data_IF_042010405621
#
_entry.id   IF_042010405621
#
_cell.length_a   1.000
_cell.length_b   1.000
_cell.length_c   1.000
_cell.angle_alpha   90.00
_cell.angle_beta   90.00
_cell.angle_gamma   90.00
#
_symmetry.space_group_name_H-M   'P 1'
#
loop_
_entity.id
_entity.type
_entity.pdbx_description
1 polymer ?
#
# COMPACT_ATOMS: atom_id res chain seq x y z
N UNK A 1 -38.75 -8.72 -15.47
CA UNK A 1 -37.84 -7.70 -15.24
C UNK A 1 -36.50 -8.25 -15.74
N UNK A 2 -35.51 -7.42 -16.48
CA UNK A 2 -34.78 -7.57 -16.88
C UNK A 2 -33.44 -7.81 -15.84
N UNK A 3 -33.24 -8.80 -15.90
CA UNK A 3 -32.07 -9.06 -14.84
C UNK A 3 -30.66 -8.25 -15.22
N UNK A 4 -30.11 -7.41 -13.73
CA UNK A 4 -29.49 -6.46 -13.80
C UNK A 4 -27.88 -7.38 -14.02
N UNK A 5 -27.21 -6.85 -15.47
CA UNK A 5 -26.12 -7.79 -15.71
C UNK A 5 -24.85 -7.40 -14.55
N UNK A 6 -24.64 -8.75 -14.36
CA UNK A 6 -23.69 -8.57 -13.22
C UNK A 6 -22.21 -9.23 -13.43
N UNK A 7 -20.97 -8.15 -12.86
CA UNK A 7 -20.09 -8.01 -13.08
C UNK A 7 -19.03 -9.06 -12.23
N UNK A 8 -18.28 -10.01 -12.02
CA UNK A 8 -17.61 -10.79 -11.60
C UNK A 8 -16.12 -9.70 -11.30
N UNK A 9 -15.58 -9.47 -10.08
CA UNK A 9 -14.46 -8.73 -10.35
C UNK A 9 -13.10 -9.35 -8.77
N UNK A 10 -12.05 -9.56 -9.84
CA UNK A 10 -10.30 -10.23 -9.06
C UNK A 10 -9.58 -9.15 -8.78
N UNK A 11 -9.43 -8.84 -7.74
CA UNK A 11 -8.51 -7.82 -7.64
C UNK A 11 -7.33 -8.42 -6.68
N UNK A 12 -6.49 -8.35 -7.70
CA UNK A 12 -4.53 -8.66 -7.16
C UNK A 12 -4.09 -7.51 -7.18
N UNK A 13 -2.79 -7.92 -6.09
CA UNK A 13 -1.66 -7.25 -6.19
C UNK A 13 -1.65 -6.14 -5.19
N UNK A 14 -1.42 -5.21 -5.41
CA UNK A 14 -0.98 -3.95 -3.99
C UNK A 14 -2.42 -3.41 -3.93
N UNK A 15 -2.04 -2.31 -2.70
CA UNK A 15 -3.06 -1.50 -2.78
C UNK A 15 -3.35 -0.37 -3.48
N UNK A 16 -2.36 -0.27 -4.46
CA UNK A 16 -2.74 0.87 -5.14
C UNK A 16 -3.72 0.68 -6.81
N UNK A 17 -3.30 -0.61 -6.88
CA UNK A 17 -4.43 -1.79 -7.55
C UNK A 17 -5.43 -1.99 -6.85
N UNK A 18 -6.11 -1.66 -5.50
CA UNK A 18 -7.30 -2.33 -4.62
C UNK A 18 -7.67 -1.10 -4.91
N UNK A 19 -7.33 0.09 -5.33
CA UNK A 19 -8.07 1.58 -5.36
C UNK A 19 -8.29 1.60 -6.56
N UNK A 20 -7.90 0.93 -7.57
CA UNK A 20 -8.06 1.17 -9.10
C UNK A 20 -9.59 0.44 -9.20
N UNK A 21 -9.41 -1.24 -8.26
CA UNK A 21 -10.44 -2.01 -8.37
C UNK A 21 -11.51 -1.31 -8.01
N UNK A 22 -11.55 -0.45 -6.70
CA UNK A 22 -12.78 0.01 -6.30
C UNK A 22 -12.93 1.10 -7.03
N UNK A 23 -12.43 1.66 -8.08
CA UNK A 23 -13.11 2.79 -8.60
C UNK A 23 -14.02 2.58 -9.95
N UNK A 24 -13.02 0.84 -10.20
CA UNK A 24 -14.19 0.75 -11.37
C UNK A 24 -15.08 0.06 -10.92
N UNK A 25 -15.35 -0.51 -9.67
CA UNK A 25 -16.77 -1.25 -9.26
C UNK A 25 -17.26 0.07 -8.96
N UNK A 26 -16.86 0.81 -8.28
CA UNK A 26 -18.49 1.97 -8.06
C UNK A 26 -18.21 2.50 -9.32
N UNK A 27 -18.11 2.55 -10.50
CA UNK A 27 -18.42 3.18 -11.79
C UNK A 27 -18.96 2.24 -12.32
N UNK A 28 -18.80 0.98 -12.16
CA UNK A 28 -19.90 -0.39 -12.40
C UNK A 28 -21.44 0.06 -11.95
N UNK A 29 -21.37 -0.02 -10.62
CA UNK A 29 -22.59 0.26 -9.70
C UNK A 29 -23.69 1.48 -10.23
N UNK A 30 -22.31 2.64 -10.41
CA UNK A 30 -23.13 3.71 -11.12
C UNK A 30 -23.70 3.88 -12.46
N UNK A 31 -23.76 2.89 -12.68
CA UNK A 31 -23.93 2.24 -14.11
C UNK A 31 -25.23 1.46 -14.09
N UNK A 32 -25.27 0.66 -12.83
CA UNK A 32 -26.49 -0.19 -12.71
C UNK A 32 -26.15 -1.72 -13.05
N UNK A 33 -24.49 -1.74 -12.41
CA UNK A 33 -24.26 -3.65 -13.10
C UNK A 33 -24.33 -3.73 -11.57
N UNK A 34 -24.96 -5.18 -11.34
CA UNK A 34 -24.16 -6.33 -10.37
C UNK A 34 -22.92 -6.54 -9.82
N UNK A 35 -22.47 -6.43 -8.48
CA UNK A 35 -21.37 -6.63 -8.60
C UNK A 35 -21.02 -8.24 -7.62
N UNK A 36 -20.60 -9.09 -8.35
CA UNK A 36 -20.15 -10.53 -7.93
C UNK A 36 -18.41 -9.91 -7.05
N UNK A 37 -18.21 -10.58 -5.65
CA UNK A 37 -17.12 -11.29 -5.09
C UNK A 37 -16.55 -12.75 -5.81
N UNK A 38 -17.82 -13.54 -6.51
CA UNK A 38 -16.76 -14.77 -7.32
C UNK A 38 -17.27 -14.96 -8.59
N UNK A 39 -16.83 -15.51 -9.09
CA UNK A 39 -17.10 -15.75 -10.85
C UNK A 39 -18.58 -16.80 -11.49
N UNK A 40 -19.16 -17.08 -9.87
CA UNK A 40 -19.65 -17.86 -10.24
C UNK A 40 -21.62 -17.03 -10.43
N UNK A 41 -21.95 -17.26 -11.94
CA UNK A 41 -23.53 -16.74 -12.31
C UNK A 41 -23.20 -14.91 -12.66
N UNK A 42 -21.75 -14.35 -12.83
CA UNK A 42 -21.29 -13.27 -13.67
C UNK A 42 -21.23 -13.49 -15.25
N UNK A 43 -21.90 -12.26 -15.89
CA UNK A 43 -21.84 -12.26 -17.32
C UNK A 43 -20.76 -11.81 -17.80
N UNK A 44 -19.88 -11.09 -17.17
CA UNK A 44 -18.47 -10.75 -17.26
C UNK A 44 -17.83 -11.07 -16.26
N UNK A 45 -16.40 -11.03 -16.22
CA UNK A 45 -15.05 -11.00 -15.30
C UNK A 45 -14.61 -10.30 -15.28
N UNK A 46 -13.73 -9.09 -14.80
CA UNK A 46 -12.72 -8.27 -14.77
C UNK A 46 -11.66 -8.61 -13.62
N UNK A 47 -10.48 -8.83 -14.05
CA UNK A 47 -9.54 -9.52 -13.55
C UNK A 47 -8.13 -8.16 -13.62
N UNK A 48 -8.09 -7.42 -12.12
CA UNK A 48 -7.12 -6.69 -12.07
C UNK A 48 -5.71 -7.03 -11.40
N UNK A 49 -4.86 -7.07 -12.02
CA UNK A 49 -3.49 -8.27 -12.11
C UNK A 49 -2.05 -7.08 -11.30
N UNK A 50 -1.43 -7.88 -10.99
CA UNK A 50 0.21 -7.42 -10.84
C UNK A 50 0.96 -7.55 -11.52
N UNK A 51 2.21 -6.86 -12.10
CA UNK A 51 2.89 -7.04 -13.07
C UNK A 51 4.45 -7.20 -12.78
N UNK A 52 4.91 -6.75 -11.06
CA UNK A 52 6.35 -5.90 -11.00
C UNK A 52 6.93 -7.15 -10.54
N UNK A 53 6.50 -7.92 -10.04
CA UNK A 53 7.74 -9.33 -9.50
C UNK A 53 7.23 -10.76 -10.64
N UNK A 54 8.00 -11.22 -10.37
CA UNK A 54 7.95 -12.81 -11.07
C UNK A 54 6.59 -13.64 -10.26
N UNK A 55 6.23 -14.14 -9.27
CA UNK A 55 5.66 -14.92 -8.73
C UNK A 55 4.32 -13.74 -8.48
N UNK A 56 4.03 -12.96 -8.18
CA UNK A 56 2.94 -12.10 -8.68
C UNK A 56 2.56 -12.06 -10.24
N UNK A 57 3.50 -11.66 -10.91
CA UNK A 57 3.11 -12.46 -12.37
C UNK A 57 2.27 -13.80 -12.57
N UNK A 58 2.57 -14.45 -12.31
CA UNK A 58 2.73 -15.93 -12.54
C UNK A 58 1.10 -15.98 -11.57
N UNK A 59 0.78 -15.64 -9.98
CA UNK A 59 -0.14 -15.79 -9.77
C UNK A 59 -1.28 -14.47 -10.54
N UNK A 60 -1.07 -13.78 -11.38
CA UNK A 60 -1.96 -12.92 -12.25
C UNK A 60 -2.59 -13.63 -13.54
N UNK A 61 -1.26 -14.49 -14.04
CA UNK A 61 -1.79 -15.89 -15.03
C UNK A 61 -2.40 -17.11 -14.99
N UNK A 62 -2.52 -17.24 -13.28
CA UNK A 62 -3.11 -18.45 -13.31
C UNK A 62 -4.22 -18.05 -12.65
N UNK A 63 -4.88 -16.77 -12.12
CA UNK A 63 -6.18 -16.27 -11.89
C UNK A 63 -6.67 -16.02 -12.92
N UNK A 64 -6.24 -15.11 -14.17
CA UNK A 64 -7.06 -15.17 -15.55
C UNK A 64 -7.53 -16.52 -16.47
N UNK A 65 -6.56 -17.85 -16.06
CA UNK A 65 -6.49 -18.70 -16.65
C UNK A 65 -8.52 -20.19 -15.69
N UNK A 66 -8.16 -19.53 -14.53
CA UNK A 66 -9.07 -20.06 -13.57
C UNK A 66 -10.70 -18.99 -14.25
N UNK A 67 -10.97 -17.70 -14.07
CA UNK A 67 -11.57 -17.22 -14.58
C UNK A 67 -12.20 -17.59 -15.87
N UNK A 68 -11.23 -17.71 -16.81
CA UNK A 68 -11.99 -17.62 -18.48
C UNK A 68 -11.91 -19.50 -18.06
N UNK A 69 -11.51 -20.50 -17.25
CA UNK A 69 -12.19 -21.84 -17.17
C UNK A 69 -13.67 -21.53 -16.69
N UNK A 70 -13.86 -20.52 -15.37
CA UNK A 70 -15.22 -20.97 -14.63
C UNK A 70 -16.05 -19.86 -15.55
N UNK A 71 -15.93 -18.82 -16.18
CA UNK A 71 -16.91 -17.86 -17.00
C UNK A 71 -16.47 -17.70 -18.58
N UNK A 72 -15.29 -17.86 -19.17
CA UNK A 72 -15.07 -17.63 -20.34
C UNK A 72 -15.37 -16.43 -20.77
N UNK A 73 -16.01 -15.10 -20.10
CA UNK A 73 -15.63 -13.42 -20.68
C UNK A 73 -14.69 -12.95 -19.84
N UNK A 74 -13.46 -12.86 -19.89
CA UNK A 74 -12.68 -12.42 -19.04
C UNK A 74 -12.24 -10.84 -19.58
N UNK A 75 -12.28 -9.96 -19.29
CA UNK A 75 -11.55 -8.39 -19.25
C UNK A 75 -10.16 -8.36 -18.39
N UNK A 76 -8.95 -8.14 -18.64
CA UNK A 76 -7.55 -7.86 -17.94
C UNK A 76 -7.23 -6.75 -17.91
N UNK A 77 -7.28 -6.29 -16.63
CA UNK A 77 -6.95 -4.91 -16.41
C UNK A 77 -5.34 -4.45 -15.30
N UNK A 78 -4.61 -3.85 -15.06
CA UNK A 78 -3.58 -3.85 -13.89
C UNK A 78 -2.63 -3.50 -14.60
N UNK A 79 -1.26 -3.68 -13.98
CA UNK A 79 -0.22 -3.55 -14.06
C UNK A 79 0.71 -4.97 -14.96
N UNK A 80 0.37 -5.56 -14.93
CA UNK A 80 0.71 -6.81 -16.26
C UNK A 80 -0.15 -6.63 -17.58
N UNK A 81 -0.90 -5.88 -17.56
CA UNK A 81 -1.62 -5.46 -19.01
C UNK A 81 -0.80 -4.46 -19.81
N UNK A 82 0.19 -3.87 -19.21
CA UNK A 82 1.23 -3.07 -19.80
C UNK A 82 2.23 -3.82 -20.15
N UNK A 83 2.88 -5.25 -19.78
CA UNK A 83 3.69 -6.00 -20.05
C UNK A 83 3.47 -6.40 -21.22
N UNK A 84 5.10 -6.19 -22.09
CA UNK A 84 5.11 -6.76 -23.48
C UNK A 84 5.92 -8.27 -23.34
N UNK A 85 5.97 -9.02 -24.08
CA UNK A 85 6.21 -10.47 -24.36
C UNK A 85 7.38 -9.95 -24.96
N UNK A 86 8.49 -10.99 -24.97
CA UNK A 86 9.99 -11.18 -26.08
C UNK A 86 9.35 -11.16 -27.36
N UNK A 87 8.79 -11.22 -28.04
CA UNK A 87 7.90 -10.74 -29.12
C UNK A 87 7.96 -9.49 -29.94
N UNK A 88 7.15 -8.86 -28.62
CA UNK A 88 6.99 -7.45 -28.64
C UNK A 88 5.13 -7.74 -28.57
N UNK A 89 4.62 -8.29 -28.66
CA UNK A 89 3.04 -8.80 -28.61
C UNK A 89 2.38 -8.51 -26.43
N UNK A 90 1.58 -7.86 -26.56
CA UNK A 90 0.85 -8.16 -25.30
C UNK A 90 1.00 -9.64 -24.64
N UNK A 91 1.77 -9.65 -23.31
CA UNK A 91 1.90 -11.17 -22.80
C UNK A 91 0.71 -11.70 -22.21
N UNK A 92 -0.64 -11.27 -21.75
CA UNK A 92 -1.67 -11.96 -21.68
C UNK A 92 -2.35 -12.15 -22.77
N UNK A 93 -2.05 -11.28 -24.33
CA UNK A 93 -2.88 -11.96 -24.95
C UNK A 93 -2.27 -13.30 -25.72
N UNK A 94 -0.89 -12.94 -25.56
CA UNK A 94 -0.13 -14.23 -26.16
C UNK A 94 -0.23 -15.70 -24.95
N UNK A 95 -0.34 -15.63 -23.91
CA UNK A 95 -0.72 -16.34 -22.72
C UNK A 95 -2.02 -16.97 -22.94
N UNK A 96 -2.72 -16.18 -23.28
CA UNK A 96 -4.78 -16.16 -23.01
C UNK A 96 -5.39 -15.43 -24.23
N UNK A 97 -5.35 -15.97 -25.18
CA UNK A 97 -5.81 -15.15 -26.59
C UNK A 97 -7.19 -14.84 -26.47
N UNK A 98 -7.83 -15.69 -24.99
CA UNK A 98 -9.39 -15.92 -25.16
C UNK A 98 -9.74 -14.14 -24.77
N UNK A 99 -9.24 -14.08 -24.08
CA UNK A 99 -8.99 -12.50 -23.17
C UNK A 99 -9.75 -11.34 -24.13
N UNK A 100 -11.01 -10.99 -23.53
CA UNK A 100 -12.17 -10.26 -24.32
C UNK A 100 -11.10 -8.63 -24.84
N UNK A 101 -10.23 -7.93 -24.03
CA UNK A 101 -9.73 -6.93 -23.84
C UNK A 101 -8.50 -7.06 -22.59
N UNK A 102 -7.50 -6.08 -22.89
CA UNK A 102 -6.04 -6.36 -21.99
C UNK A 102 -6.06 -4.51 -21.72
N UNK A 103 -5.90 -3.64 -20.78
CA UNK A 103 -5.79 -2.72 -20.23
C UNK A 103 -4.78 -2.13 -19.35
N UNK A 104 -4.30 -1.33 -19.35
CA UNK A 104 -2.91 -0.59 -18.55
C UNK A 104 -3.68 -0.26 -17.11
N UNK A 105 -2.69 -0.17 -16.13
CA UNK A 105 -2.91 0.30 -14.83
C UNK A 105 -3.51 1.52 -14.82
N UNK A 106 -4.74 2.00 -13.50
CA UNK A 106 -4.87 2.85 -13.78
C UNK A 106 -6.02 3.77 -14.98
N UNK A 107 -6.58 2.65 -15.52
CA UNK A 107 -7.35 2.34 -16.81
C UNK A 107 -8.88 2.28 -16.87
N UNK A 108 -8.90 3.71 -15.80
CA UNK A 108 -10.56 3.05 -15.28
C UNK A 108 -11.48 3.14 -16.59
N UNK A 109 -11.69 4.31 -17.54
CA UNK A 109 -12.24 4.90 -18.42
C UNK A 109 -12.36 3.53 -19.34
N UNK A 110 -10.97 2.97 -19.91
CA UNK A 110 -10.69 1.82 -20.79
C UNK A 110 -11.13 0.84 -20.61
N UNK A 111 -11.20 0.14 -19.18
CA UNK A 111 -11.93 -0.86 -18.62
C UNK A 111 -13.70 -0.43 -18.78
N UNK A 112 -14.16 0.14 -18.26
CA UNK A 112 -15.61 0.68 -18.73
C UNK A 112 -16.05 0.67 -20.41
N UNK A 113 -15.10 1.48 -20.70
CA UNK A 113 -15.27 1.05 -22.53
C UNK A 113 -15.62 -0.33 -22.97
N UNK A 114 -14.46 -1.55 -22.35
CA UNK A 114 -14.51 -2.91 -22.90
C UNK A 114 -15.35 -3.13 -21.90
N UNK A 115 -15.96 -3.22 -20.93
CA UNK A 115 -17.32 -3.35 -20.32
C UNK A 115 -18.69 -3.56 -21.48
N UNK A 116 -18.56 -2.34 -21.94
CA UNK A 116 -19.41 -1.64 -22.40
C UNK A 116 -19.88 -2.31 -23.59
N UNK A 117 -18.54 -2.63 -24.14
CA UNK A 117 -18.43 -3.41 -25.78
C UNK A 117 -19.23 -5.17 -25.60
N UNK A 118 -18.90 -5.81 -25.13
CA UNK A 118 -19.52 -6.82 -24.08
C UNK A 118 -19.92 -6.91 -23.40
N UNK A 119 -20.50 -6.59 -22.50
CA UNK A 119 -22.09 -6.25 -21.62
C UNK A 119 -22.18 -4.54 -21.56
N UNK A 120 -23.12 -4.61 -22.56
CA UNK A 120 -24.18 -3.34 -22.85
C UNK A 120 -24.66 -2.22 -21.25
N UNK A 121 -24.39 -1.03 -21.18
CA UNK A 121 -25.03 -0.70 -20.45
C UNK A 121 -26.32 -0.89 -19.89
N UNK A 122 -26.80 -1.23 -18.69
CA UNK A 122 -28.57 -1.48 -18.47
C UNK A 122 -28.91 -0.17 -18.17
N UNK A 123 -29.98 0.01 -19.27
CA UNK A 123 -30.75 1.34 -19.15
C UNK A 123 -31.89 1.19 -18.20
N UNK A 124 -31.77 1.72 -17.07
CA UNK A 124 -32.72 1.89 -16.33
C UNK A 124 -32.21 3.34 -15.74
N UNK A 125 -33.29 4.42 -15.84
CA UNK A 125 -33.63 5.51 -15.00
C UNK A 125 -33.96 5.78 -13.22
N UNK A 126 -34.18 4.71 -13.21
CA UNK A 126 -34.25 4.44 -11.46
C UNK A 126 -33.39 3.74 -10.83
N UNK A 127 -31.86 3.45 -10.88
CA UNK A 127 -31.08 2.97 -9.79
C UNK A 127 -30.04 3.42 -10.29
N UNK A 128 -29.21 4.37 -9.15
CA UNK A 128 -28.77 4.75 -8.78
C UNK A 128 -27.93 5.32 -7.90
N UNK A 129 -27.98 4.63 -6.35
CA UNK A 129 -27.56 4.92 -5.42
C UNK A 129 -25.57 4.09 -5.16
N UNK A 130 -25.11 5.28 -5.53
CA UNK A 130 -23.48 5.03 -5.32
C UNK A 130 -23.16 5.81 -4.28
N UNK A 131 -22.83 5.05 -2.64
CA UNK A 131 -22.24 6.40 -2.01
C UNK A 131 -21.29 7.26 -2.30
N UNK A 132 -21.55 8.51 -1.45
CA UNK A 132 -20.14 9.01 -2.27
C UNK A 132 -18.94 8.64 -1.63
N UNK A 133 -18.38 7.66 -0.61
CA UNK A 133 -17.09 7.51 -0.79
C UNK A 133 -16.85 6.16 -1.54
N UNK A 134 -17.56 6.01 -2.53
CA UNK A 134 -17.61 5.20 -3.55
C UNK A 134 -17.60 3.37 -2.96
N UNK A 135 -17.97 2.10 -3.73
CA UNK A 135 -17.67 1.19 -3.28
C UNK A 135 -16.07 0.34 -2.45
N UNK A 136 -16.44 0.17 -1.34
CA UNK A 136 -14.90 -0.68 -0.94
C UNK A 136 -14.65 -1.93 -0.74
N UNK A 137 -13.52 -2.59 -0.81
CA UNK A 137 -13.43 -3.69 -0.89
C UNK A 137 -12.84 -4.31 0.54
N UNK A 138 -12.71 -2.67 1.07
CA UNK A 138 -12.00 -3.20 2.67
C UNK A 138 -13.10 -3.35 3.11
N UNK A 139 -12.51 -3.62 4.54
CA UNK A 139 -13.67 -3.58 6.32
C UNK A 139 -13.79 -2.04 5.85
N UNK A 140 -15.14 -1.57 6.62
CA UNK A 140 -15.35 -0.56 6.77
C UNK A 140 -14.80 0.94 7.67
N UNK A 141 -14.07 -0.04 8.88
CA UNK A 141 -13.47 0.75 9.47
C UNK A 141 -11.95 1.57 9.11
N UNK A 142 -11.55 1.04 7.74
CA UNK A 142 -10.34 1.63 6.91
C UNK A 142 -10.50 1.42 5.52
N UNK A 143 -9.76 2.78 5.33
CA UNK A 143 -9.93 2.64 3.59
C UNK A 143 -8.14 3.53 3.15
N UNK A 144 -7.96 3.35 1.90
CA UNK A 144 -7.04 3.44 1.22
C UNK A 144 -7.21 4.50 0.41
N UNK A 145 -6.57 6.10 0.24
CA UNK A 145 -6.57 7.15 0.08
C UNK A 145 -5.34 7.59 -1.13
N UNK A 146 -5.43 6.95 -2.59
CA UNK A 146 -4.77 7.26 -3.98
C UNK A 146 -4.41 8.91 -3.36
N UNK A 147 -3.38 9.32 -3.33
CA UNK A 147 -3.36 10.81 -3.91
C UNK A 147 -2.75 11.19 -4.86
N UNK A 148 -1.62 10.53 -5.88
CA UNK A 148 -0.99 10.30 -7.12
C UNK A 148 -0.48 9.16 -7.73
N UNK A 149 -0.54 8.89 -8.84
CA UNK A 149 0.09 7.66 -9.46
C UNK A 149 1.70 8.23 -10.15
N UNK A 150 1.92 7.19 -10.65
CA UNK A 150 3.43 7.18 -11.43
C UNK A 150 4.70 8.03 -10.47
N UNK A 151 5.74 7.56 -11.13
CA UNK A 151 6.80 7.68 -10.15
C UNK A 151 8.30 8.53 -10.88
N UNK A 152 8.48 9.65 -10.43
CA UNK A 152 10.00 9.84 -11.51
C UNK A 152 11.05 9.76 -11.37
N UNK A 153 10.98 8.77 -9.77
CA UNK A 153 12.40 8.02 -10.05
C UNK A 153 12.76 7.36 -10.59
N UNK A 154 14.06 6.79 -10.90
CA UNK A 154 14.82 6.22 -11.86
C UNK A 154 15.38 4.78 -11.26
N UNK A 155 15.46 4.86 -9.97
CA UNK A 155 15.78 3.18 -9.64
C UNK A 155 16.29 2.23 -10.54
N UNK A 156 17.35 1.66 -10.45
CA UNK A 156 18.12 0.66 -11.52
C UNK A 156 17.27 -0.25 -11.45
N UNK A 157 16.72 -0.40 -10.06
CA UNK A 157 16.12 -1.94 -9.83
C UNK A 157 14.65 -1.92 -10.47
N UNK A 158 14.21 -0.80 -10.64
CA UNK A 158 12.25 -0.38 -10.94
C UNK A 158 11.92 0.11 -11.86
N UNK A 159 10.93 -0.88 -12.53
CA UNK A 159 10.66 -0.41 -13.65
C UNK A 159 9.03 0.13 -13.83
N UNK A 160 8.65 0.56 -12.93
CA UNK A 160 7.33 1.52 -12.35
C UNK A 160 6.77 2.65 -12.92
N UNK A 161 8.24 3.64 -13.81
CA UNK A 161 8.23 4.70 -14.63
C UNK A 161 7.81 3.87 -15.63
N UNK A 162 8.10 2.65 -16.36
CA UNK A 162 7.46 2.31 -17.54
C UNK A 162 6.19 1.76 -17.60
N UNK A 163 5.82 1.23 -16.33
CA UNK A 163 4.14 0.62 -16.41
C UNK A 163 3.01 1.71 -16.28
N UNK A 164 3.48 2.72 -14.80
CA UNK A 164 2.61 3.57 -14.30
C UNK A 164 2.38 5.05 -14.82
N UNK A 165 3.86 5.40 -15.75
CA UNK A 165 4.44 6.83 -16.39
C UNK A 165 5.27 7.53 -15.19
N UNK A 166 5.34 8.86 -15.50
CA UNK A 166 5.73 9.52 -14.30
C UNK A 166 4.74 9.87 -13.31
N UNK A 167 5.06 10.50 -12.35
CA UNK A 167 4.07 11.05 -11.26
C UNK A 167 3.25 12.17 -11.79
N UNK A 168 1.95 11.66 -11.57
CA UNK A 168 0.75 12.65 -12.07
C UNK A 168 0.19 12.42 -10.36
N UNK A 169 0.17 13.73 -9.73
CA UNK A 169 -0.35 14.11 -8.69
C UNK A 169 -1.61 14.98 -8.85
N UNK A 170 -2.44 13.85 -7.82
CA UNK A 170 -4.31 14.66 -7.58
C UNK A 170 -4.45 15.80 -7.09
N UNK A 171 -5.24 16.80 -7.39
CA UNK A 171 -5.82 17.92 -6.81
C UNK A 171 -6.06 17.97 -5.73
N UNK A 172 -5.52 18.41 -4.35
CA UNK A 172 -5.91 18.54 -2.98
C UNK A 172 -7.20 18.50 -2.63
N UNK A 173 -8.07 19.07 -3.63
CA UNK A 173 -9.39 19.82 -2.74
C UNK A 173 -9.84 18.37 -3.41
N UNK A 174 -9.90 17.65 -4.37
CA UNK A 174 -10.34 16.29 -4.87
C UNK A 174 -10.15 15.12 -3.76
N UNK A 175 -8.89 15.15 -3.49
CA UNK A 175 -8.33 14.63 -2.69
C UNK A 175 -8.78 14.81 -0.90
N UNK A 176 -8.66 15.90 -0.35
CA UNK A 176 -10.00 15.92 0.62
C UNK A 176 -10.92 16.41 0.74
N UNK A 177 -11.89 15.78 -0.32
CA UNK A 177 -13.26 15.93 -0.28
C UNK A 177 -13.49 14.49 -0.47
N UNK A 178 -12.44 13.69 -1.09
CA UNK A 178 -12.63 12.13 -1.02
C UNK A 178 -12.44 11.73 0.42
N UNK A 179 -11.29 12.32 1.22
CA UNK A 179 -11.03 11.92 2.51
C UNK A 179 -12.07 12.16 3.49
N UNK A 180 -12.70 13.59 3.17
CA UNK A 180 -14.00 13.67 4.14
C UNK A 180 -15.27 12.64 3.97
N UNK A 181 -15.26 12.74 3.01
CA UNK A 181 -16.57 11.34 2.06
C UNK A 181 -16.24 10.29 2.74
N UNK A 182 -15.11 9.62 3.01
CA UNK A 182 -15.02 8.47 3.93
C UNK A 182 -14.86 8.31 4.82
N UNK A 183 -14.32 9.50 6.05
CA UNK A 183 -14.75 8.96 7.08
C UNK A 183 -16.15 9.70 7.68
N UNK A 184 -16.80 10.37 6.35
CA UNK A 184 -18.35 10.46 7.07
C UNK A 184 -18.95 8.80 6.65
N UNK A 185 -18.55 8.54 6.05
CA UNK A 185 -19.10 6.96 5.86
C UNK A 185 -18.54 5.97 6.93
N UNK A 186 -17.90 6.41 8.45
CA UNK A 186 -17.11 5.66 9.33
C UNK A 186 -16.10 5.21 8.81
N UNK A 187 -15.32 5.35 8.58
CA UNK A 187 -14.12 4.99 8.21
C UNK A 187 -13.32 5.64 9.78
N UNK A 188 -12.12 4.89 10.21
CA UNK A 188 -11.37 5.22 11.73
C UNK A 188 -9.87 5.47 11.14
N UNK A 189 -9.67 4.74 9.89
CA UNK A 189 -8.04 4.79 9.70
C UNK A 189 -8.11 5.14 8.32
N UNK A 190 -7.67 6.46 7.32
CA UNK A 190 -7.27 6.33 6.01
C UNK A 190 -5.69 6.38 5.89
N UNK A 191 -5.59 4.83 4.50
CA UNK A 191 -4.27 4.46 4.59
C UNK A 191 -3.61 5.47 3.19
N UNK A 192 -2.85 6.46 3.70
CA UNK A 192 -2.43 7.82 2.19
C UNK A 192 -1.19 6.84 1.43
N UNK A 193 -1.70 6.82 0.05
CA UNK A 193 -0.68 5.84 -0.33
C UNK A 193 -0.78 6.83 -2.04
N UNK A 194 0.37 5.90 -2.10
CA UNK A 194 0.98 6.45 -4.01
C UNK A 194 2.17 5.53 -4.13
N UNK A 195 3.23 5.83 -5.40
CA UNK A 195 4.49 5.54 -5.49
C UNK A 195 5.29 6.05 -4.35
N UNK A 196 5.24 7.35 -4.43
CA UNK A 196 5.84 8.33 -3.76
C UNK A 196 5.37 9.19 -3.02
N UNK A 197 4.92 9.19 -1.99
CA UNK A 197 4.02 10.21 -0.91
C UNK A 197 4.83 11.48 -0.68
N UNK A 198 6.04 11.24 -0.53
CA UNK A 198 6.58 12.64 -0.70
C UNK A 198 6.83 13.50 -1.58
N UNK A 199 6.93 12.77 -2.72
CA UNK A 199 6.75 13.82 -4.37
C UNK A 199 5.78 14.73 -4.29
N UNK A 200 4.29 14.23 -3.72
CA UNK A 200 3.08 15.24 -3.81
C UNK A 200 3.49 16.36 -4.49
N UNK A 201 2.74 16.37 -5.50
CA UNK A 201 2.71 17.47 -5.92
C UNK A 201 3.76 18.71 -6.53
N UNK A 202 4.68 17.93 -6.76
CA UNK A 202 6.13 18.47 -7.13
C UNK A 202 5.84 18.69 -8.98
N UNK A 203 4.91 17.59 -9.27
CA UNK A 203 5.12 17.55 -10.96
C UNK A 203 3.88 18.86 -11.72
N UNK A 204 2.77 19.15 -10.24
CA UNK A 204 1.81 20.43 -10.66
C UNK A 204 2.43 21.78 -9.80
N UNK A 205 4.05 21.33 -9.60
CA UNK A 205 4.52 22.81 -8.43
C UNK A 205 3.99 23.40 -7.41
N UNK A 206 3.25 22.60 -6.59
CA UNK A 206 2.72 22.45 -5.47
C UNK A 206 1.39 23.92 -5.83
N UNK A 207 0.57 23.76 -6.92
CA UNK A 207 -0.46 24.31 -7.34
C UNK A 207 -1.31 24.67 -6.10
N UNK A 208 -1.93 25.77 -5.46
CA UNK A 208 -2.84 25.62 -4.75
C UNK A 208 -4.49 25.17 -4.95
N UNK A 209 -4.63 24.05 -4.23
CA UNK A 209 -6.51 23.75 -4.04
C UNK A 209 -7.21 24.76 -3.07
N UNK A 210 -8.56 24.64 -2.91
CA UNK A 210 -9.31 25.31 -1.81
C UNK A 210 -10.62 24.34 -1.51
N UNK A 211 -10.09 23.59 -0.53
CA UNK A 211 -11.02 22.88 0.62
C UNK A 211 -12.00 23.33 1.76
N UNK A 212 -13.08 23.68 1.35
CA UNK A 212 -14.13 24.88 2.38
C UNK A 212 -13.60 25.83 2.53
N UNK A 213 -13.58 26.47 1.40
CA UNK A 213 -12.51 27.73 1.23
C UNK A 213 -11.45 27.95 2.20
N UNK A 214 -10.28 27.09 2.45
CA UNK A 214 -9.12 26.92 3.33
C UNK A 214 -8.35 27.09 1.71
N UNK A 215 -7.45 28.00 1.46
CA UNK A 215 -6.35 27.62 0.77
C UNK A 215 -5.16 26.01 1.20
N UNK A 216 -5.37 25.45 0.13
CA UNK A 216 -4.30 24.16 0.78
C UNK A 216 -2.89 24.00 -0.53
N UNK A 217 -1.74 24.04 -0.69
CA UNK A 217 -0.73 23.77 -1.15
C UNK A 217 -0.99 21.67 -1.44
N UNK A 218 -0.86 21.94 -2.80
CA UNK A 218 -0.58 20.64 -3.56
C UNK A 218 0.77 20.03 -2.83
N UNK A 219 1.16 19.68 -1.64
CA UNK A 219 2.16 19.61 -0.95
C UNK A 219 1.88 18.62 -0.22
N UNK A 220 2.85 17.47 0.33
CA UNK A 220 2.82 16.48 1.38
C UNK A 220 2.37 17.01 3.00
N UNK A 221 3.19 17.71 3.06
CA UNK A 221 3.24 18.60 4.53
C UNK A 221 2.06 19.22 4.73
N UNK A 222 1.66 19.48 3.49
CA UNK A 222 0.13 20.85 3.70
C UNK A 222 -1.01 19.71 4.10
N UNK A 223 -0.97 18.69 3.09
CA UNK A 223 -1.94 17.39 2.63
C UNK A 223 -2.29 16.72 4.40
N UNK A 224 -1.19 16.69 4.77
CA UNK A 224 -0.95 15.83 5.87
C UNK A 224 -1.66 16.84 7.32
N UNK A 225 -1.14 17.43 7.28
CA UNK A 225 -1.76 18.96 8.43
C UNK A 225 -3.68 18.85 7.83
N UNK A 226 -3.67 18.83 6.46
CA UNK A 226 -5.49 18.98 6.39
C UNK A 226 -5.72 18.18 6.57
N UNK A 227 -5.20 16.47 6.12
CA UNK A 227 -6.03 15.79 7.21
C UNK A 227 -5.69 15.08 8.45
N UNK A 228 -5.22 15.52 9.19
CA UNK A 228 -5.25 15.18 10.82
C UNK A 228 -5.79 16.43 11.40
N UNK A 229 -6.34 17.48 10.68
CA UNK A 229 -7.48 18.53 11.46
C UNK A 229 -8.87 17.92 10.72
N UNK A 230 -8.76 17.14 9.69
CA UNK A 230 -10.04 16.41 9.52
C UNK A 230 -10.24 15.42 10.10
N UNK A 231 -9.06 13.92 10.40
CA UNK A 231 -9.07 13.03 10.89
C UNK A 231 -9.39 13.56 12.51
N UNK A 232 -8.98 14.62 13.06
CA UNK A 232 -9.62 14.95 14.26
C UNK A 232 -10.50 15.48 15.19
N UNK A 233 -11.64 15.63 13.77
CA UNK A 233 -13.15 15.76 13.76
C UNK A 233 -14.02 14.57 13.61
N UNK A 234 -13.33 13.50 13.24
CA UNK A 234 -14.14 12.11 13.25
C UNK A 234 -13.48 11.19 14.49
N UNK A 235 -12.94 11.34 14.93
CA UNK A 235 -11.29 10.45 16.34
C UNK A 235 -10.92 9.51 15.44
N UNK A 236 -10.34 9.95 13.85
CA UNK A 236 -9.57 8.98 13.13
C UNK A 236 -8.42 8.87 13.00
N UNK A 237 -7.87 7.95 12.25
CA UNK A 237 -5.98 7.99 12.36
C UNK A 237 -5.67 8.36 10.57
N UNK A 238 -4.85 8.17 10.57
CA UNK A 238 -4.27 9.15 9.30
C UNK A 238 -2.49 8.50 9.04
N UNK A 239 -2.64 7.37 8.03
CA UNK A 239 -1.35 6.77 7.99
C UNK A 239 -0.30 6.73 6.85
N UNK A 240 0.72 7.30 6.56
CA UNK A 240 1.19 7.29 5.32
C UNK A 240 2.05 6.05 4.76
N UNK A 241 2.25 5.67 3.77
CA UNK A 241 2.75 4.76 3.65
C UNK A 241 3.89 5.09 1.91
N UNK A 242 4.65 4.65 1.63
CA UNK A 242 5.52 5.11 0.56
C UNK A 242 6.22 6.11 0.43
N UNK A 243 6.92 6.24 1.64
CA UNK A 243 7.22 7.86 1.98
C UNK A 243 8.75 8.10 1.57
N UNK A 244 9.62 8.33 0.09
CA UNK A 244 10.39 8.52 -0.02
C UNK A 244 11.58 9.57 1.19
N UNK A 245 12.80 9.17 1.19
CA UNK A 245 13.33 10.11 2.40
C UNK A 245 13.87 11.42 1.95
N UNK A 246 12.87 12.20 1.49
CA UNK A 246 13.47 13.27 0.67
C UNK A 246 13.38 14.25 2.31
N UNK A 247 14.29 15.49 2.59
CA UNK A 247 14.52 16.23 3.37
C UNK A 247 13.34 16.76 3.88
N UNK A 248 12.26 17.32 3.09
CA UNK A 248 11.17 17.58 3.54
C UNK A 248 10.42 16.90 4.10
N UNK A 249 10.85 15.23 4.52
CA UNK A 249 9.67 14.58 5.54
C UNK A 249 10.02 14.86 6.51
N UNK A 250 11.20 14.90 7.25
CA UNK A 250 11.65 16.41 8.44
C UNK A 250 10.56 17.11 8.76
N UNK A 251 9.76 17.72 7.76
CA UNK A 251 8.35 18.74 8.23
C UNK A 251 7.22 17.95 8.34
N UNK A 252 7.13 16.77 8.85
CA UNK A 252 5.87 15.46 8.97
C UNK A 252 5.86 14.94 10.43
N UNK A 253 7.02 14.71 10.52
CA UNK A 253 7.90 14.40 11.93
C UNK A 253 7.06 14.85 13.48
N UNK A 254 7.52 15.75 13.03
CA UNK A 254 6.73 16.86 14.73
C UNK A 254 5.00 16.98 14.64
N UNK A 255 4.79 16.89 13.21
CA UNK A 255 2.85 16.50 13.35
C UNK A 255 2.57 15.32 13.58
N UNK A 256 3.34 14.31 14.12
CA UNK A 256 3.28 13.13 14.40
C UNK A 256 3.42 13.27 15.74
N UNK A 257 4.39 14.09 16.03
CA UNK A 257 4.83 13.79 17.61
C UNK A 257 3.74 14.46 18.64
N UNK A 258 3.60 15.71 18.77
CA UNK A 258 2.03 16.30 19.12
C UNK A 258 1.72 17.61 18.85
N UNK A 259 1.23 18.57 19.11
CA UNK A 259 0.19 19.45 18.90
C UNK A 259 -1.11 18.77 18.52
N UNK A 260 -2.13 19.77 18.01
CA UNK A 260 -3.38 19.28 17.33
C UNK A 260 -3.92 17.91 16.79
N UNK A 261 -2.56 17.52 16.44
CA UNK A 261 -2.18 16.52 15.33
C UNK A 261 -2.51 15.21 15.89
N UNK A 262 -1.96 15.00 16.94
CA UNK A 262 -1.21 14.13 18.01
C UNK A 262 -2.11 12.99 18.36
N UNK A 263 -1.86 12.18 17.73
CA UNK A 263 -3.12 10.61 17.83
C UNK A 263 -4.17 10.62 16.71
N UNK A 264 -3.90 11.12 16.12
CA UNK A 264 -4.56 11.60 14.50
C UNK A 264 -3.60 11.09 13.08
N UNK A 265 -2.84 11.76 12.70
CA UNK A 265 -1.67 11.59 12.50
C UNK A 265 -0.43 10.94 12.67
N UNK A 266 -0.65 9.37 12.34
CA UNK A 266 -0.14 7.82 13.00
C UNK A 266 1.45 8.61 13.01
N UNK A 267 2.42 8.06 14.03
CA UNK A 267 4.00 8.26 14.28
C UNK A 267 4.46 6.72 13.41
N UNK A 268 3.73 6.60 12.48
CA UNK A 268 3.97 5.50 11.60
C UNK A 268 5.28 6.24 10.44
N UNK A 269 6.04 5.70 9.93
CA UNK A 269 6.73 5.89 8.45
C UNK A 269 7.06 4.33 7.51
N UNK A 270 6.86 4.64 6.64
CA UNK A 270 6.86 3.41 5.40
C UNK A 270 8.19 3.95 4.81
N UNK A 271 9.42 4.04 5.22
CA UNK A 271 10.54 4.29 4.43
C UNK A 271 11.37 3.23 4.02
N UNK A 272 10.98 2.90 2.40
CA UNK A 272 12.01 2.38 1.64
C UNK A 272 13.40 2.22 0.97
N UNK A 273 14.49 1.60 2.41
CA UNK A 273 16.19 2.37 2.15
C UNK A 273 16.24 1.67 0.82
N UNK A 274 15.86 0.37 0.89
CA UNK A 274 16.49 -0.33 -0.13
C UNK A 274 17.77 -1.37 0.01
N UNK A 275 18.74 -0.26 0.59
CA UNK A 275 20.43 -0.62 1.00
C UNK A 275 21.16 0.40 1.47
N UNK A 276 22.02 -0.24 2.42
CA UNK A 276 22.93 0.84 3.47
C UNK A 276 24.16 1.45 2.72
N UNK A 277 24.90 0.22 2.28
CA UNK A 277 26.11 0.39 1.63
C UNK A 277 26.21 1.91 0.56
N UNK A 278 26.86 3.29 0.75
CA UNK A 278 26.76 4.38 -0.29
C UNK A 278 26.94 3.64 -2.02
N UNK A 279 28.03 3.11 -2.09
CA UNK A 279 28.31 2.66 -3.37
C UNK A 279 27.05 1.58 -4.16
N UNK A 280 26.53 0.56 -3.36
CA UNK A 280 24.96 -0.15 -3.53
C UNK A 280 23.97 0.64 -3.81
N UNK A 281 23.84 2.15 -3.16
CA UNK A 281 22.72 2.81 -3.43
C UNK A 281 23.28 3.63 -4.78
N UNK A 282 24.40 3.51 -5.05
CA UNK A 282 24.84 5.23 -6.15
C UNK A 282 24.33 3.70 -7.71
N UNK A 283 24.44 2.83 -7.65
CA UNK A 283 24.44 1.59 -8.35
C UNK A 283 23.15 1.62 -8.85
N UNK A 284 22.04 1.68 -7.44
CA UNK A 284 20.22 1.54 -7.55
C UNK A 284 20.26 3.04 -7.65
N UNK A 285 21.17 3.70 -8.02
CA UNK A 285 20.37 5.79 -8.29
C UNK A 285 19.65 6.09 -7.08
N UNK A 286 19.84 5.12 -5.77
CA UNK A 286 19.38 6.23 -4.66
C UNK A 286 20.29 7.23 -4.18
N UNK A 287 19.60 8.14 -3.43
CA UNK A 287 20.71 9.07 -2.89
C UNK A 287 21.57 8.26 -1.88
N UNK A 288 23.11 8.43 -2.46
CA UNK A 288 24.05 7.54 -1.29
C UNK A 288 24.91 8.17 -0.51
N UNK A 289 23.64 8.35 0.50
CA UNK A 289 24.10 9.08 1.97
C UNK A 289 23.57 8.03 2.81
N UNK A 290 23.89 7.20 3.40
CA UNK A 290 23.89 6.01 4.63
C UNK A 290 23.57 7.06 5.76
N UNK A 291 25.15 7.80 5.90
CA UNK A 291 25.65 8.02 7.45
C UNK A 291 24.27 9.22 7.75
N UNK A 292 24.13 9.70 6.77
CA UNK A 292 22.85 10.70 6.99
C UNK A 292 21.51 9.93 7.11
N UNK A 293 21.21 8.63 6.83
CA UNK A 293 19.88 8.34 6.92
C UNK A 293 20.17 7.73 8.60
N UNK A 294 21.00 7.13 9.28
CA UNK A 294 20.96 7.19 10.61
C UNK A 294 20.80 8.10 11.49
N UNK A 295 22.12 9.24 11.24
CA UNK A 295 21.47 10.42 11.92
C UNK A 295 20.55 10.78 11.93
N UNK A 296 19.67 10.31 10.41
CA UNK A 296 18.24 11.39 10.43
C UNK A 296 17.18 10.01 11.02
N UNK A 297 17.01 8.88 11.49
CA UNK A 297 16.86 7.95 11.96
C UNK A 297 16.60 8.47 13.57
N UNK A 298 18.02 8.66 14.27
CA UNK A 298 17.82 9.42 15.03
C UNK A 298 17.25 10.60 15.42
N UNK A 299 17.39 11.58 14.82
CA UNK A 299 16.51 12.74 14.86
C UNK A 299 15.25 12.66 15.45
N UNK A 300 14.65 11.96 13.87
CA UNK A 300 13.28 11.68 14.05
C UNK A 300 13.12 11.13 15.58
N UNK A 301 13.24 9.95 15.80
CA UNK A 301 12.88 9.43 17.12
C UNK A 301 13.20 10.50 18.19
N UNK A 302 14.19 11.19 18.40
CA UNK A 302 14.16 12.33 19.20
C UNK A 302 12.82 13.21 19.16
N UNK A 303 12.63 13.41 18.12
CA UNK A 303 11.68 14.65 17.78
C UNK A 303 10.33 13.73 18.29
N UNK A 304 10.07 12.47 17.85
CA UNK A 304 8.94 11.24 17.63
C UNK A 304 9.35 10.21 18.42
N UNK A 305 9.27 9.72 19.86
CA UNK A 305 10.12 8.55 20.29
C UNK A 305 8.88 7.73 20.17
N UNK A 306 8.16 7.90 19.78
CA UNK A 306 6.91 6.87 19.10
C UNK A 306 6.62 6.40 17.98
N UNK A 307 8.05 6.85 17.54
CA UNK A 307 7.86 6.45 15.79
C UNK A 307 8.73 5.46 15.43
N UNK A 308 7.56 4.42 14.72
CA UNK A 308 7.30 3.02 14.25
C UNK A 308 7.98 3.34 12.93
N UNK A 309 9.28 3.08 12.09
CA UNK A 309 9.52 3.09 10.76
C UNK A 309 9.83 1.74 10.12
N UNK A 310 8.85 1.66 9.03
CA UNK A 310 9.45 0.50 8.62
C UNK A 310 9.74 0.55 6.98
N UNK A 311 10.61 -0.55 6.60
CA UNK A 311 11.69 0.20 5.60
C UNK A 311 11.84 -2.06 4.74
N UNK A 312 12.01 -1.45 3.70
CA UNK A 312 12.51 -2.85 2.23
C UNK A 312 13.45 -2.74 1.82
N UNK A 313 14.48 -3.67 1.71
CA UNK A 313 15.68 -4.21 1.48
C UNK A 313 15.78 -4.83 0.07
N UNK A 314 17.11 -4.83 -0.31
CA UNK A 314 17.39 -5.75 -1.35
C UNK A 314 18.81 -6.20 -1.00
N UNK A 315 18.51 -7.32 -0.72
CA UNK A 315 19.60 -7.86 -1.00
C UNK A 315 20.28 -8.70 -1.91
N UNK A 316 21.69 -8.69 -2.33
CA UNK A 316 22.72 -9.43 -3.63
C UNK A 316 22.21 -8.40 -4.46
N UNK A 317 22.36 -7.21 -4.47
CA UNK A 317 22.08 -6.44 -5.99
C UNK A 317 23.14 -6.61 -6.75
N UNK A 318 23.26 -6.45 -8.10
CA UNK A 318 24.18 -6.69 -9.22
C UNK A 318 25.92 -5.74 -8.67
N UNK A 319 26.84 -6.78 -8.04
CA UNK A 319 28.22 -6.16 -7.95
C UNK A 319 28.26 -6.02 -6.29
N UNK A 320 26.77 -6.34 -5.59
CA UNK A 320 27.28 -6.17 -4.04
C UNK A 320 28.14 -7.40 -3.48
N UNK A 321 29.23 -6.79 -2.93
CA UNK A 321 30.41 -7.60 -2.49
C UNK A 321 29.75 -7.95 -1.12
N UNK A 322 30.64 -9.24 0.11
CA UNK A 322 30.29 -9.14 1.14
C UNK A 322 30.60 -8.46 2.05
N UNK A 323 31.65 -7.14 1.90
CA UNK A 323 31.57 -6.25 3.00
C UNK A 323 30.74 -4.59 2.69
N UNK A 324 30.11 -4.95 2.10
CA UNK A 324 28.69 -4.20 1.34
C UNK A 324 27.87 -4.76 1.93
N UNK A 325 27.33 -5.99 2.13
CA UNK A 325 26.70 -6.77 2.86
C UNK A 325 26.54 -6.53 3.80
N UNK A 326 28.08 -6.63 4.81
CA UNK A 326 27.94 -6.94 6.02
C UNK A 326 27.67 -5.46 6.72
N UNK A 327 27.84 -3.82 6.05
CA UNK A 327 27.79 -2.68 5.92
C UNK A 327 25.85 -2.84 6.02
N UNK A 328 25.62 -3.54 5.19
CA UNK A 328 23.85 -3.45 5.77
C UNK A 328 23.51 -4.38 6.91
N UNK A 329 23.55 -5.49 7.40
CA UNK A 329 23.37 -5.97 8.38
C UNK A 329 23.76 -4.93 9.47
N UNK A 330 24.77 -4.28 9.54
CA UNK A 330 25.69 -3.78 11.07
C UNK A 330 24.53 -2.01 11.10
N UNK A 331 24.15 -1.96 9.19
CA UNK A 331 22.99 -0.65 9.76
C UNK A 331 21.87 -1.38 10.35
N UNK A 332 21.08 -2.18 10.04
CA UNK A 332 19.99 -2.70 10.65
C UNK A 332 20.10 -3.25 12.22
N UNK A 333 21.27 -3.45 12.45
CA UNK A 333 21.62 -3.29 13.86
C UNK A 333 21.21 -2.00 14.77
N UNK A 334 21.82 -1.10 14.15
CA UNK A 334 22.07 0.48 15.02
C UNK A 334 21.27 0.67 14.69
N UNK A 335 20.70 0.88 13.52
CA UNK A 335 19.13 1.76 13.19
C UNK A 335 17.73 1.28 13.78
N UNK A 336 18.21 -0.32 14.38
CA UNK A 336 16.67 -0.44 15.45
C UNK A 336 15.62 -0.53 14.42
N UNK A 337 15.11 -0.58 13.30
CA UNK A 337 14.51 -0.49 12.60
C UNK A 337 12.91 -1.10 12.83
N UNK A 338 12.15 -0.80 13.07
CA UNK A 338 10.77 -1.61 14.07
C UNK A 338 10.31 -2.61 12.80
N UNK A 339 9.98 -2.66 11.66
CA UNK A 339 9.26 -3.64 10.42
C UNK A 339 10.30 -3.65 9.68
N UNK A 340 11.16 -4.71 9.10
CA UNK A 340 11.97 -4.55 8.41
C UNK A 340 11.56 -6.16 7.21
N UNK A 341 11.67 -5.57 5.81
CA UNK A 341 11.09 -6.57 4.78
C UNK A 341 12.64 -6.33 3.79
N UNK A 342 13.27 -8.12 3.72
CA UNK A 342 14.13 -7.75 2.55
C UNK A 342 13.91 -8.96 1.52
N UNK A 343 13.88 -8.09 0.03
CA UNK A 343 13.79 -9.57 -0.81
C UNK A 343 15.14 -9.46 -1.65
N UNK A 344 15.46 -11.01 -1.97
CA UNK A 344 16.68 -10.92 -3.07
C UNK A 344 16.54 -10.12 -3.78
N UNK A 345 17.91 -9.64 -4.86
CA UNK A 345 17.24 -9.15 -6.34
C UNK A 345 16.82 -10.00 -7.15
N UNK A 346 15.69 -9.51 -7.91
CA UNK A 346 14.82 -9.98 -8.82
C UNK A 346 15.38 -9.46 -10.13
N UNK A 347 15.65 -10.27 -11.25
CA UNK A 347 16.27 -9.22 -12.63
C UNK A 347 15.17 -9.41 -13.26
N UNK A 348 13.95 -8.52 -12.64
CA UNK A 348 12.55 -8.01 -13.80
C UNK A 348 13.01 -7.96 -15.46
N UNK A 349 12.49 -7.82 -16.45
CA UNK A 349 12.82 -7.23 -17.45
C UNK A 349 12.65 -5.78 -17.50
N UNK A 350 13.58 -5.44 -18.17
CA UNK A 350 12.99 -3.79 -18.28
C UNK A 350 14.05 -3.06 -17.18
N UNK A 351 14.42 -3.42 -16.12
CA UNK A 351 15.29 -2.94 -15.09
C UNK A 351 16.68 -3.11 -15.79
N UNK A 352 16.87 -1.60 -15.50
CA UNK A 352 18.98 -1.15 -15.98
C UNK A 352 19.56 -1.65 -15.09
N UNK A 353 19.40 -2.43 -14.15
CA UNK A 353 20.61 -2.55 -12.79
C UNK A 353 20.65 -4.35 -13.59
N UNK A 354 19.90 -4.76 -14.54
CA UNK A 354 20.34 -6.07 -15.08
C UNK A 354 21.73 -6.39 -16.34
N UNK A 355 21.86 -4.41 -16.48
CA UNK A 355 23.03 -4.51 -17.30
C UNK A 355 24.04 -3.73 -16.72
N UNK A 356 23.51 -4.27 -15.22
CA UNK A 356 25.28 -3.93 -14.49
C UNK A 356 26.20 -5.16 -14.54
N UNK A 357 27.30 -5.28 -14.42
CA UNK A 357 28.27 -6.14 -14.23
C UNK A 357 28.14 -7.12 -12.88
N UNK A 358 28.40 -8.14 -12.76
CA UNK A 358 29.02 -8.56 -11.26
C UNK A 358 27.73 -9.09 -10.82
N UNK A 359 26.42 -9.87 -11.61
CA UNK A 359 25.22 -10.06 -11.29
C UNK A 359 25.74 -11.44 -10.29
N UNK A 360 24.94 -11.70 -8.73
CA UNK A 360 25.35 -12.81 -8.16
C UNK A 360 24.32 -14.05 -8.53
N UNK A 361 25.23 -15.42 -8.09
CA UNK A 361 23.81 -16.59 -8.53
C UNK A 361 22.87 -16.12 -7.55
N UNK A 362 22.14 -16.80 -7.70
CA UNK A 362 20.89 -16.67 -7.12
C UNK A 362 20.80 -17.74 -5.64
N UNK A 363 21.46 -18.62 -5.72
CA UNK A 363 22.12 -19.02 -3.89
C UNK A 363 22.53 -18.15 -2.74
N UNK A 364 23.29 -17.20 -3.85
CA UNK A 364 24.00 -16.37 -2.90
C UNK A 364 22.85 -15.41 -2.40
N UNK A 365 21.91 -14.97 -3.34
CA UNK A 365 21.39 -13.59 -3.47
C UNK A 365 20.23 -14.32 -2.51
N UNK A 366 20.23 -15.70 -2.13
CA UNK A 366 18.58 -16.03 -1.31
C UNK A 366 19.54 -16.33 0.02
N UNK A 367 20.83 -16.65 -0.37
CA UNK A 367 21.84 -17.03 1.52
C UNK A 367 21.80 -15.23 1.75
N UNK A 368 21.81 -14.25 1.47
CA UNK A 368 21.96 -13.10 1.99
C UNK A 368 20.88 -12.43 2.35
N UNK A 369 19.82 -12.93 1.63
CA UNK A 369 18.56 -12.34 2.03
C UNK A 369 18.05 -13.15 3.22
N UNK A 370 18.53 -14.24 3.40
CA UNK A 370 18.02 -15.41 4.84
C UNK A 370 18.86 -14.28 5.66
N UNK A 371 20.35 -14.24 5.87
CA UNK A 371 21.07 -13.69 6.30
C UNK A 371 20.45 -12.22 7.04
N UNK A 372 20.25 -11.94 6.31
CA UNK A 372 19.37 -10.44 6.66
C UNK A 372 18.65 -10.61 7.12
N UNK A 373 17.78 -11.35 7.67
CA UNK A 373 16.36 -11.75 7.80
C UNK A 373 16.67 -12.28 9.20
N UNK A 374 17.65 -12.87 9.62
CA UNK A 374 17.91 -13.16 10.66
C UNK A 374 18.13 -12.00 11.80
N UNK A 375 19.10 -11.12 11.01
CA UNK A 375 19.34 -10.14 12.04
C UNK A 375 17.81 -9.36 12.01
N UNK A 376 17.29 -9.02 11.33
CA UNK A 376 15.57 -7.88 11.12
C UNK A 376 14.91 -8.63 12.10
N UNK A 377 14.78 -10.39 12.35
CA UNK A 377 13.87 -10.82 13.32
C UNK A 377 14.47 -10.28 14.87
N UNK A 378 15.34 -10.58 15.01
CA UNK A 378 16.20 -10.22 16.14
C UNK A 378 16.14 -8.75 16.39
N UNK A 379 16.26 -8.04 15.70
CA UNK A 379 15.92 -6.52 15.97
C UNK A 379 14.30 -6.61 16.39
N UNK A 380 13.37 -7.10 15.57
CA UNK A 380 12.12 -6.75 15.76
C UNK A 380 11.67 -7.45 16.91
N UNK A 381 12.26 -8.40 17.26
CA UNK A 381 11.71 -9.17 18.70
C UNK A 381 11.88 -7.80 19.86
N UNK A 382 13.27 -7.56 19.53
CA UNK A 382 13.57 -6.88 20.52
C UNK A 382 12.72 -5.67 20.75
N UNK A 383 12.38 -4.78 19.86
CA UNK A 383 11.42 -4.06 20.04
C UNK A 383 10.13 -4.08 19.84
N UNK A 384 9.55 -4.90 19.79
CA UNK A 384 8.09 -5.41 19.96
C UNK A 384 8.25 -5.99 21.57
N UNK A 385 9.05 -6.78 22.02
CA UNK A 385 9.04 -6.82 23.32
C UNK A 385 9.14 -5.40 24.46
N UNK A 386 9.25 -4.64 24.12
CA UNK A 386 9.29 -2.89 24.70
C UNK A 386 7.78 -2.71 25.06
N UNK A 387 7.02 -3.03 23.97
CA UNK A 387 5.78 -2.66 24.19
C UNK A 387 5.02 -3.43 25.25
N UNK A 388 5.51 -4.66 25.62
CA UNK A 388 4.80 -5.48 26.74
C UNK A 388 4.86 -4.59 27.90
N UNK A 389 3.95 -4.65 28.66
CA UNK A 389 3.39 -4.14 29.53
C UNK A 389 2.47 -2.59 29.64
N UNK A 390 2.64 -1.97 28.51
CA UNK A 390 2.37 -0.83 27.97
C UNK A 390 0.97 -0.76 27.65
N UNK A 391 -0.30 0.22 28.00
CA UNK A 391 -1.37 0.43 27.48
C UNK A 391 -1.43 0.62 26.01
N UNK A 392 -1.78 0.14 25.02
CA UNK A 392 -1.59 0.38 23.92
C UNK A 392 -3.01 0.76 23.32
N UNK A 393 -3.41 1.73 22.26
CA UNK A 393 -5.10 2.25 21.68
C UNK A 393 -4.76 1.33 20.44
N UNK A 394 -5.72 0.28 20.40
CA UNK A 394 -6.11 -0.69 19.44
C UNK A 394 -7.27 -0.67 18.66
N UNK A 395 -7.58 -0.41 17.10
CA UNK A 395 -8.70 -0.36 16.49
C UNK A 395 -9.04 -1.97 16.10
N UNK A 396 -10.04 -2.48 16.59
CA UNK A 396 -10.47 -3.94 16.21
C UNK A 396 -10.53 -3.96 14.38
N UNK A 397 -10.13 -5.07 13.97
CA UNK A 397 -10.57 -5.15 12.99
C UNK A 397 -11.74 -6.40 12.66
N UNK A 398 -11.57 -7.52 13.63
CA UNK A 398 -12.22 -9.19 13.48
C UNK A 398 -12.48 -8.82 15.31
N UNK A 399 -13.74 -9.64 15.44
CA UNK A 399 -13.72 -10.22 16.46
C UNK A 399 -14.61 -11.79 16.35
N UNK A 400 -14.19 -12.75 16.98
CA UNK A 400 -14.92 -13.85 17.48
C UNK A 400 -15.32 -14.32 19.30
N UNK A 401 -15.69 -16.00 19.13
CA UNK A 401 -16.10 -16.17 20.20
C UNK A 401 -14.68 -16.10 21.13
N UNK A 402 -13.42 -16.46 20.37
CA UNK A 402 -12.22 -16.37 20.96
C UNK A 402 -11.43 -15.34 21.52
N UNK A 403 -11.66 -13.82 21.02
CA UNK A 403 -11.62 -12.58 21.52
C UNK A 403 -11.92 -11.90 20.05
N UNK A 404 -10.98 -11.07 19.82
CA UNK A 404 -10.58 -9.72 18.64
C UNK A 404 -9.40 -9.73 18.33
N UNK A 405 -9.24 -9.47 17.73
CA UNK A 405 -7.83 -9.24 16.19
C UNK A 405 -8.19 -7.77 16.07
N UNK A 406 -7.55 -7.22 16.25
CA UNK A 406 -7.18 -5.65 16.10
C UNK A 406 -5.61 -5.15 15.76
N UNK A 407 -5.72 -3.74 15.48
CA UNK A 407 -4.25 -2.96 15.59
C UNK A 407 -3.65 -1.67 16.33
N UNK A 408 -2.38 -1.45 15.90
CA UNK A 408 -1.58 -0.17 16.88
C UNK A 408 -1.51 0.69 15.78
N UNK A 409 -1.18 1.91 16.18
CA UNK A 409 -1.01 3.25 15.16
C UNK A 409 0.70 2.53 14.87
N UNK A 410 1.10 1.66 15.56
CA UNK A 410 2.30 1.17 14.72
C UNK A 410 2.09 0.41 13.63
N UNK A 411 1.15 -0.42 13.00
CA UNK A 411 0.94 -1.54 12.56
C UNK A 411 -0.27 -1.46 11.21
N UNK A 412 0.05 -1.16 10.27
CA UNK A 412 -0.65 -1.36 9.05
C UNK A 412 -1.57 -2.05 8.63
N UNK A 413 -2.72 -2.52 8.42
CA UNK A 413 -3.70 -3.53 7.85
C UNK A 413 -2.96 -4.61 6.52
N UNK A 414 -3.29 -5.76 7.06
CA UNK A 414 -2.59 -6.89 6.03
C UNK A 414 -0.97 -6.58 5.38
N UNK A 415 -0.12 -5.74 6.12
CA UNK A 415 1.17 -5.56 6.23
C UNK A 415 2.13 -6.33 7.24
N UNK A 416 1.43 -5.47 8.67
CA UNK A 416 2.25 -5.59 9.80
C UNK A 416 1.37 -6.64 10.93
N UNK A 417 2.26 -6.63 11.65
CA UNK A 417 2.00 -7.61 13.05
C UNK A 417 0.15 -7.25 13.73
N UNK A 418 -0.43 -8.23 14.57
CA UNK A 418 -1.61 -8.01 14.83
C UNK A 418 -1.80 -7.81 16.54
N UNK A 419 -2.91 -7.46 16.99
CA UNK A 419 -2.93 -8.01 18.62
C UNK A 419 -4.30 -8.48 18.91
N UNK A 420 -4.08 -9.52 19.15
CA UNK A 420 -5.04 -10.62 19.74
C UNK A 420 -4.88 -10.11 21.14
N UNK A 421 -6.33 -9.97 21.36
CA UNK A 421 -6.99 -9.33 22.21
C UNK A 421 -8.05 -10.44 22.75
N UNK A 422 -7.68 -10.46 24.56
CA UNK A 422 -8.65 -11.82 25.32
C UNK A 422 -10.54 -11.16 24.68
N UNK A 423 -11.05 -12.27 25.03
CA UNK A 423 -12.72 -11.83 25.45
C UNK A 423 -12.91 -11.29 26.59
N UNK A 424 -13.40 -9.94 26.11
CA UNK A 424 -14.13 -9.39 27.35
C UNK A 424 -14.81 -10.06 28.15
N UNK A 425 -14.04 -10.01 29.41
CA UNK A 425 -15.13 -10.98 30.69
C UNK A 425 -15.79 -10.22 31.17
N UNK A 426 -16.36 -8.86 30.84
CA UNK A 426 -17.53 -7.79 31.32
C UNK A 426 -18.25 -7.38 30.46
N UNK A 427 -19.59 -7.77 30.25
CA UNK A 427 -20.35 -7.29 29.40
C UNK A 427 -19.73 -5.66 29.10
N UNK A 428 -19.85 -4.67 29.94
CA UNK A 428 -19.50 -3.32 29.37
C UNK A 428 -17.71 -3.22 28.62
N UNK A 429 -17.24 -3.92 28.86
CA UNK A 429 -15.89 -4.15 27.90
C UNK A 429 -15.85 -4.67 26.84
N UNK A 430 -16.94 -5.43 26.17
CA UNK A 430 -17.38 -5.95 24.41
C UNK A 430 -17.07 -4.42 23.96
N UNK A 431 -16.25 -5.14 23.05
CA UNK A 431 -15.68 -4.36 21.88
C UNK A 431 -16.31 -4.50 20.31
N UNK A 432 -16.34 -4.22 19.21
CA UNK A 432 -16.47 -4.63 18.03
C UNK A 432 -15.73 -4.11 17.12
N UNK A 433 -15.99 -4.84 15.76
CA UNK A 433 -15.34 -4.13 14.45
C UNK A 433 -15.28 -2.69 14.70
N UNK A 434 -14.37 -1.88 14.19
CA UNK A 434 -14.28 -0.79 14.11
C UNK A 434 -14.01 0.12 15.67
N UNK A 435 -14.19 -0.28 16.65
CA UNK A 435 -13.90 0.17 17.66
C UNK A 435 -12.63 0.51 17.95
N UNK A 436 -12.07 1.51 19.02
CA UNK A 436 -11.16 2.07 19.32
C UNK A 436 -10.67 1.33 21.03
N UNK A 437 -9.90 0.59 21.58
CA UNK A 437 -10.11 0.23 22.41
C UNK A 437 -8.73 0.15 23.38
N UNK A 438 -8.52 0.42 24.36
CA UNK A 438 -7.89 0.67 25.12
C UNK A 438 -6.95 -0.96 25.76
N UNK A 439 -6.10 -1.41 24.92
CA UNK A 439 -5.49 -2.48 25.12
C UNK A 439 -3.86 -2.74 26.45
N UNK A 440 -4.03 -3.17 27.18
CA UNK A 440 -2.80 -3.28 28.24
C UNK A 440 -1.78 -4.75 27.37
N UNK A 441 -0.91 -4.82 26.89
CA UNK A 441 -0.48 -5.60 26.07
C UNK A 441 0.57 -6.49 27.16
N UNK A 442 0.03 -8.04 27.54
CA UNK A 442 0.54 -9.08 28.51
C UNK A 442 2.05 -9.81 27.43
N UNK A 443 1.86 -9.73 26.34
CA UNK A 443 2.84 -10.58 25.55
C UNK A 443 3.12 -10.29 23.84
N UNK A 444 4.07 -10.43 23.73
CA UNK A 444 4.56 -10.47 22.34
C UNK A 444 5.48 -12.17 21.78
N UNK A 445 4.73 -12.27 20.46
CA UNK A 445 5.59 -13.80 20.15
C UNK A 445 5.35 -13.21 18.31
N UNK A 446 6.57 -13.55 18.19
CA UNK A 446 7.51 -13.01 16.61
C UNK A 446 6.66 -11.80 16.61
N UNK A 447 5.75 -11.07 15.46
CA UNK A 447 5.69 -10.26 15.04
C UNK A 447 4.27 -9.21 15.42
N UNK A 448 3.46 -10.36 16.60
CA UNK A 448 2.14 -9.96 17.12
C UNK A 448 2.46 -9.76 18.40
N UNK A 449 0.95 -9.02 19.09
CA UNK A 449 1.24 -8.93 20.78
C UNK A 449 -0.30 -9.60 21.06
N UNK A 450 -0.28 -9.60 22.38
CA UNK A 450 -1.34 -10.39 23.44
C UNK A 450 -1.66 -9.39 23.91
N UNK A 451 -2.56 -9.00 24.53
CA UNK A 451 -3.29 -8.33 25.76
C UNK A 451 -4.73 -8.49 26.08
N UNK A 452 -5.12 -7.56 27.02
CA UNK A 452 -6.22 -7.93 27.72
C UNK A 452 -6.89 -6.14 27.67
N UNK A 453 -8.20 -5.87 27.51
CA UNK A 453 -9.51 -4.49 27.82
C UNK A 453 -9.31 -4.36 29.00
#
# INVERSE_FOLDING_TARGET
MSQSPKVGFVSLGCPKALVDSEQIITQLRAEGYEISGTYDGADLVVVNTCGFIDEAVQESLDAIGEALTENGKVIVTGCLGAKSSASGSNLIEEVHPKVLAVTGPHAVGEVMQAVHSHLPKPHDPFTDLVPAAGIKLTPRHYAYLKISEGCNHRCTFCIIPSMRGDLVSRPVAEVMLEAENLFKSGVKELLVISQDTSAYGVDVKYRTGFWNGKPIKTRMTDLVAALGELAAQYGAWVRLHYVYPYPSVDEVIPLMAEGPFKGHVLPYLDVPFQHAHPEVLKRMKRPANAEKVLERVQKWREICPDLTIRSTFIAGFPGETEEQFETLLDFIREAELDRVGCFAYSPVEGATANELDGALPDDVREERRARFMEVAEEVSANRIQRKVGKTLKVLIDEVSAEGGIGRTAADAPEIDGVVYVEPAAKASKRYKVGDFVSVKITGADGHDLWGEV
#
